data_IF_504068457691
#
_entry.id   IF_504068457691
#
_cell.length_a   1.000
_cell.length_b   1.000
_cell.length_c   1.000
_cell.angle_alpha   90.00
_cell.angle_beta   90.00
_cell.angle_gamma   90.00
#
_symmetry.space_group_name_H-M   'P 1'
#
loop_
_entity.id
_entity.type
_entity.pdbx_description
1 polymer ?
#
# COMPACT_ATOMS: atom_id res chain seq x y z
N UNK A 1 -17.78 10.95 18.87
CA UNK A 1 -16.36 11.65 18.72
C UNK A 1 -15.09 10.22 19.46
N UNK A 2 -15.54 9.74 20.12
CA UNK A 2 -14.24 8.76 19.84
C UNK A 2 -13.27 8.21 18.97
N UNK A 3 -14.05 7.86 17.81
CA UNK A 3 -13.65 7.36 16.82
C UNK A 3 -12.91 8.47 15.92
N UNK A 4 -13.56 9.67 16.30
CA UNK A 4 -12.77 10.47 15.27
C UNK A 4 -11.26 10.90 16.03
N UNK A 5 -11.21 11.33 17.51
CA UNK A 5 -10.00 11.40 17.91
C UNK A 5 -8.87 9.58 17.54
N UNK A 6 -9.99 8.98 17.47
CA UNK A 6 -8.72 7.73 17.40
C UNK A 6 -8.11 7.64 16.06
N UNK A 7 -9.24 8.58 14.94
CA UNK A 7 -8.41 8.01 13.56
C UNK A 7 -7.70 8.97 13.07
N UNK A 8 -8.12 10.12 14.00
CA UNK A 8 -6.91 11.66 14.26
C UNK A 8 -6.01 11.67 14.47
N UNK A 9 -5.56 10.45 15.87
CA UNK A 9 -4.27 10.55 16.38
C UNK A 9 -3.84 9.30 15.63
N UNK A 10 -4.66 8.20 15.13
CA UNK A 10 -3.68 7.20 14.63
C UNK A 10 -3.24 8.03 13.04
N UNK A 11 -3.88 8.40 11.98
CA UNK A 11 -3.57 9.61 10.98
C UNK A 11 -2.19 10.14 11.19
N UNK A 12 -2.15 10.71 12.36
CA UNK A 12 -1.09 11.46 12.87
C UNK A 12 0.11 11.07 13.57
N UNK A 13 0.34 9.87 13.96
CA UNK A 13 0.93 8.74 13.94
C UNK A 13 1.61 8.31 13.21
N UNK A 14 0.79 7.68 12.24
CA UNK A 14 1.60 7.24 10.98
C UNK A 14 2.14 8.42 9.88
N UNK A 15 1.64 9.75 9.78
CA UNK A 15 2.16 9.82 8.79
C UNK A 15 3.29 10.86 9.71
N UNK A 16 3.60 10.51 11.07
CA UNK A 16 5.02 10.90 12.02
C UNK A 16 5.81 9.40 11.51
N UNK A 17 5.63 8.40 11.58
CA UNK A 17 6.24 7.36 11.24
C UNK A 17 7.12 7.06 9.85
N UNK A 18 6.21 7.94 8.90
CA UNK A 18 6.37 8.02 7.84
C UNK A 18 7.58 8.87 7.32
N UNK A 19 7.41 10.53 8.37
CA UNK A 19 8.51 11.48 8.11
C UNK A 19 9.47 10.88 8.81
N UNK A 20 9.53 9.71 9.51
CA UNK A 20 10.55 9.31 10.38
C UNK A 20 11.23 8.66 9.27
N UNK A 21 10.67 7.96 8.74
CA UNK A 21 11.70 6.86 7.62
C UNK A 21 11.99 7.38 6.59
N UNK A 22 11.08 8.26 5.80
CA UNK A 22 11.96 9.24 4.71
C UNK A 22 13.55 9.71 5.40
N UNK A 23 13.43 10.25 6.62
CA UNK A 23 14.42 10.84 7.44
C UNK A 23 15.60 9.62 7.31
N UNK A 24 15.17 8.94 7.29
CA UNK A 24 16.29 7.34 7.63
C UNK A 24 16.22 6.55 6.47
N UNK A 25 16.33 6.91 5.69
CA UNK A 25 15.64 6.57 4.01
C UNK A 25 16.98 6.69 3.20
N UNK A 26 17.21 8.07 3.34
CA UNK A 26 18.82 8.61 3.07
C UNK A 26 19.72 8.08 3.33
N UNK A 27 19.59 7.30 4.34
CA UNK A 27 20.78 6.29 4.84
C UNK A 27 20.71 4.74 4.93
N UNK A 28 19.67 4.56 4.80
CA UNK A 28 19.07 2.99 4.91
C UNK A 28 18.88 1.96 3.48
N UNK A 29 18.33 2.83 2.77
CA UNK A 29 18.48 2.30 0.98
C UNK A 29 16.87 2.44 0.29
N UNK A 30 16.27 2.07 -0.67
CA UNK A 30 15.03 2.30 -1.33
C UNK A 30 13.70 1.44 -0.49
N UNK A 31 14.23 0.26 0.72
CA UNK A 31 12.99 -0.03 1.02
C UNK A 31 12.14 1.11 1.99
N UNK A 32 13.33 1.55 2.66
CA UNK A 32 12.87 2.83 3.58
C UNK A 32 11.78 3.50 3.02
N UNK A 33 12.25 4.25 1.69
CA UNK A 33 11.09 5.41 0.79
C UNK A 33 9.92 4.68 0.34
N UNK A 34 9.87 3.31 0.01
CA UNK A 34 8.41 2.60 -0.36
C UNK A 34 7.49 2.33 1.09
N UNK A 35 8.18 2.24 2.38
CA UNK A 35 7.64 2.42 3.13
C UNK A 35 6.94 3.49 3.96
N UNK A 36 7.73 4.65 3.56
CA UNK A 36 7.55 5.91 4.40
C UNK A 36 6.46 6.71 3.15
N UNK A 37 6.36 6.09 1.91
CA UNK A 37 5.61 6.43 0.91
C UNK A 37 3.94 5.74 1.14
N UNK A 38 4.53 4.70 1.70
CA UNK A 38 2.84 3.59 2.28
C UNK A 38 2.23 3.76 3.05
N UNK A 39 3.43 5.05 4.63
CA UNK A 39 2.88 5.42 5.76
C UNK A 39 2.06 6.79 5.17
N UNK A 40 2.77 7.48 4.30
CA UNK A 40 2.26 8.78 4.13
C UNK A 40 0.51 8.72 3.97
N UNK A 41 0.88 7.57 2.82
CA UNK A 41 -1.08 7.42 2.36
C UNK A 41 -1.95 6.73 2.89
N UNK A 42 -1.49 5.70 4.29
CA UNK A 42 -2.43 5.17 5.41
C UNK A 42 -2.58 6.55 6.17
N UNK A 43 -1.58 6.94 6.55
CA UNK A 43 -1.91 8.12 7.33
C UNK A 43 -3.23 9.35 6.79
N UNK A 44 -2.59 9.57 5.13
CA UNK A 44 -3.40 10.57 4.66
C UNK A 44 -5.05 10.22 4.87
N UNK A 45 -5.00 8.82 4.41
CA UNK A 45 -6.42 7.93 4.73
C UNK A 45 -7.17 8.49 5.86
N UNK A 46 -6.59 7.97 7.15
CA UNK A 46 -7.10 8.54 8.11
C UNK A 46 -7.47 9.51 8.50
N UNK A 47 -6.76 10.96 8.43
CA UNK A 47 -6.86 11.94 8.21
C UNK A 47 -8.55 12.21 7.71
N UNK A 48 -8.69 11.89 6.02
CA UNK A 48 -9.53 12.27 5.38
C UNK A 48 -10.69 11.31 5.60
N UNK A 49 -10.23 10.38 6.86
CA UNK A 49 -11.72 9.55 7.46
C UNK A 49 -12.49 10.25 8.23
N UNK A 50 -11.40 11.19 9.45
CA UNK A 50 -11.60 12.17 10.03
C UNK A 50 -12.97 13.27 9.44
N UNK A 51 -12.21 13.83 8.35
CA UNK A 51 -13.14 15.12 7.79
C UNK A 51 -14.42 14.40 6.96
N UNK A 52 -14.31 13.09 6.03
CA UNK A 52 -15.89 13.16 6.64
C UNK A 52 -16.82 12.37 7.48
N UNK A 53 -16.17 12.37 8.41
CA UNK A 53 -16.98 11.73 9.18
C UNK A 53 -17.77 13.11 9.90
N UNK A 54 -17.05 14.00 10.03
CA UNK A 54 -17.53 15.26 10.55
C UNK A 54 -18.27 16.00 9.47
N UNK A 55 -17.72 16.13 8.39
CA UNK A 55 -19.03 16.75 6.95
C UNK A 55 -20.20 16.11 7.14
N UNK A 56 -20.76 15.13 7.77
CA UNK A 56 -21.87 14.28 7.52
C UNK A 56 -22.40 13.76 5.96
N UNK A 57 -23.49 13.20 6.16
CA UNK A 57 -23.69 12.36 4.93
C UNK A 57 -23.96 13.01 3.67
N UNK A 58 -23.89 14.14 3.49
CA UNK A 58 -24.44 14.39 2.04
C UNK A 58 -23.24 14.51 1.25
N UNK A 59 -21.62 14.04 1.52
CA UNK A 59 -20.60 13.70 0.73
C UNK A 59 -20.09 12.67 1.03
N UNK A 60 -20.76 11.63 1.91
CA UNK A 60 -20.76 10.37 1.54
C UNK A 60 -20.34 9.38 0.73
N UNK A 61 -21.26 9.38 -0.48
CA UNK A 61 -20.99 8.58 -1.56
C UNK A 61 -19.30 8.41 -2.54
N UNK A 62 -18.97 10.14 -2.16
CA UNK A 62 -17.57 10.30 -3.16
C UNK A 62 -16.86 10.56 -2.24
N UNK A 63 -16.84 10.68 -0.83
CA UNK A 63 -16.15 10.10 -0.12
C UNK A 63 -15.35 8.90 -0.03
N UNK A 64 -16.19 7.80 0.11
CA UNK A 64 -16.36 6.22 -0.02
C UNK A 64 -15.55 6.35 -1.31
N UNK A 65 -15.73 6.49 -2.38
CA UNK A 65 -15.02 6.05 -3.51
C UNK A 65 -13.62 6.65 -3.58
N UNK A 66 -13.23 7.87 -2.90
CA UNK A 66 -12.03 8.10 -2.83
C UNK A 66 -11.08 7.03 -1.94
N UNK A 67 -12.09 6.71 -0.64
CA UNK A 67 -10.86 6.64 0.55
C UNK A 67 -10.98 4.98 0.11
N UNK A 68 -11.69 4.39 -0.65
CA UNK A 68 -11.65 2.92 -1.04
C UNK A 68 -10.64 3.09 -2.37
N UNK A 69 -10.33 3.74 -2.89
CA UNK A 69 -9.43 4.44 -3.81
C UNK A 69 -7.75 4.01 -3.20
N UNK A 70 -7.76 4.83 -2.13
CA UNK A 70 -6.13 4.91 -1.17
C UNK A 70 -6.37 3.56 -1.04
N UNK A 71 -7.21 2.64 0.07
CA UNK A 71 -6.47 1.94 0.02
C UNK A 71 -6.42 0.50 -1.22
N UNK A 72 -7.06 0.79 -2.22
CA UNK A 72 -6.43 -0.12 -3.57
C UNK A 72 -5.24 0.28 -4.05
N UNK A 73 -4.63 1.59 -4.05
CA UNK A 73 -3.12 1.55 -4.17
C UNK A 73 -2.27 1.93 -3.16
N UNK A 74 -2.69 1.55 -2.49
CA UNK A 74 -1.94 0.73 -0.94
C UNK A 74 -0.84 -0.87 -1.45
N UNK A 75 -2.02 -1.36 -2.15
CA UNK A 75 -2.24 -2.98 -2.33
C UNK A 75 -0.47 -2.89 -3.06
N UNK A 76 -0.07 -2.17 -4.19
CA UNK A 76 1.35 -2.61 -4.56
C UNK A 76 2.25 -2.07 -3.59
N UNK A 77 2.18 -1.30 -2.97
CA UNK A 77 3.46 -0.87 -1.99
C UNK A 77 3.58 -2.27 -1.32
N UNK A 78 2.85 -2.50 -0.77
CA UNK A 78 3.32 -3.93 -0.07
C UNK A 78 3.97 -4.98 -0.58
N UNK A 79 3.22 -5.04 -1.58
CA UNK A 79 3.76 -6.49 -2.88
C UNK A 79 5.66 -5.43 -2.92
N UNK A 80 5.44 -4.60 -3.00
CA UNK A 80 7.10 -3.85 -3.25
C UNK A 80 7.43 -3.99 -2.34
N UNK A 81 7.38 -3.75 -1.10
CA UNK A 81 7.93 -4.17 0.31
C UNK A 81 8.28 -5.78 0.43
N UNK A 82 7.52 -6.42 0.14
CA UNK A 82 7.70 -7.93 0.20
C UNK A 82 9.03 -8.26 -0.81
N UNK A 83 8.73 -7.84 -1.88
CA UNK A 83 9.38 -7.98 -3.03
C UNK A 83 11.01 -7.47 -2.68
N UNK A 84 11.17 -6.23 -1.86
CA UNK A 84 12.57 -5.74 -1.60
C UNK A 84 13.23 -6.64 -0.43
N UNK A 85 12.06 -6.87 0.41
CA UNK A 85 12.42 -7.92 2.05
C UNK A 85 13.25 -9.44 1.36
N UNK A 86 12.32 -9.84 0.56
CA UNK A 86 12.88 -11.22 -0.20
C UNK A 86 14.05 -11.39 -1.27
N UNK A 87 14.10 -9.88 -1.94
CA UNK A 87 14.75 -9.98 -3.07
C UNK A 87 15.79 -7.82 -2.78
N UNK A 88 16.67 -8.03 -1.91
CA UNK A 88 17.26 -6.53 -1.74
C UNK A 88 17.90 -6.34 -2.81
N UNK A 89 17.57 -4.73 -3.40
CA UNK A 89 17.77 -4.07 -4.27
C UNK A 89 17.11 -4.32 -5.44
N UNK A 90 15.95 -5.36 -5.71
CA UNK A 90 15.30 -5.88 -7.06
C UNK A 90 13.87 -5.17 -7.20
N UNK A 91 13.97 -3.52 -6.23
CA UNK A 91 13.06 -2.77 -6.58
C UNK A 91 13.77 -1.82 -7.54
N UNK A 92 13.13 -1.41 -8.78
CA UNK A 92 14.12 -0.39 -9.47
C UNK A 92 12.30 0.85 -9.81
N UNK A 93 12.73 1.94 -10.05
CA UNK A 93 11.77 2.78 -10.67
C UNK A 93 11.03 2.50 -11.73
N UNK A 94 11.31 1.68 -12.23
CA UNK A 94 10.26 1.03 -13.71
C UNK A 94 9.69 0.20 -13.36
N UNK A 95 10.11 -0.79 -11.97
CA UNK A 95 8.70 -1.95 -11.34
C UNK A 95 8.27 -1.09 -10.39
N UNK A 96 8.18 0.06 -9.69
CA UNK A 96 7.52 0.64 -8.97
C UNK A 96 6.59 1.34 -9.75
N UNK A 97 6.84 1.73 -10.74
CA UNK A 97 5.77 2.58 -11.64
C UNK A 97 5.00 1.66 -12.13
N UNK A 98 5.94 0.33 -13.07
CA UNK A 98 4.18 -1.25 -13.45
C UNK A 98 3.94 -1.40 -12.81
N UNK A 99 3.71 -1.52 -10.81
CA UNK A 99 3.07 -2.28 -10.11
C UNK A 99 2.19 -0.85 -9.79
N UNK A 100 2.47 0.26 -9.95
CA UNK A 100 1.77 1.29 -9.10
C UNK A 100 0.40 1.67 -10.10
N UNK A 101 0.98 1.65 -11.14
CA UNK A 101 0.08 2.97 -12.41
C UNK A 101 -1.22 2.00 -12.76
N UNK A 102 -1.47 0.78 -12.94
CA UNK A 102 -2.33 -0.12 -13.02
C UNK A 102 -3.74 0.20 -11.69
N UNK A 103 -3.03 0.42 -10.74
CA UNK A 103 -3.98 0.20 -9.36
C UNK A 103 -4.27 1.84 -9.50
N UNK A 104 -3.59 3.19 -9.84
CA UNK A 104 -3.82 4.35 -9.67
C UNK A 104 -4.59 4.91 -11.13
N UNK A 105 -4.74 4.11 -12.15
CA UNK A 105 -5.46 4.06 -13.24
C UNK A 105 -6.76 3.84 -13.28
N UNK A 106 -6.90 2.31 -12.42
CA UNK A 106 -8.61 2.00 -12.09
C UNK A 106 -8.98 2.90 -11.20
N UNK A 107 -8.04 3.59 -10.33
CA UNK A 107 -9.15 4.30 -9.19
C UNK A 107 -9.29 5.37 -9.51
N UNK A 108 -8.43 6.07 -10.61
CA UNK A 108 -8.89 7.55 -11.23
C UNK A 108 -10.34 7.23 -11.65
N UNK A 109 -10.49 6.11 -12.64
CA UNK A 109 -11.46 6.11 -13.95
C UNK A 109 -12.72 5.86 -12.74
N UNK A 110 -12.79 4.86 -11.25
CA UNK A 110 -13.54 4.41 -10.79
C UNK A 110 -14.33 5.89 -9.98
N UNK A 111 -13.37 6.58 -9.57
CA UNK A 111 -13.55 8.08 -9.03
C UNK A 111 -14.18 9.15 -9.71
N UNK A 112 -13.61 8.91 -10.92
CA UNK A 112 -14.68 10.16 -12.50
C UNK A 112 -16.09 9.33 -12.94
N UNK A 113 -16.37 7.92 -13.00
CA UNK A 113 -17.08 7.00 -13.44
C UNK A 113 -18.18 6.59 -13.01
N UNK A 114 -17.97 6.31 -11.36
CA UNK A 114 -18.66 5.76 -10.53
C UNK A 114 -19.21 4.50 -10.62
N UNK A 115 -18.36 3.85 -11.76
CA UNK A 115 -19.09 2.01 -12.57
C UNK A 115 -18.95 1.44 -11.37
N UNK A 116 -19.94 0.51 -11.33
CA UNK A 116 -20.20 -0.67 -10.16
C UNK A 116 -19.16 -1.73 -10.67
N UNK A 117 -18.83 -2.31 -11.80
CA UNK A 117 -17.93 -2.55 -12.35
C UNK A 117 -16.42 -2.42 -12.13
N UNK A 118 -16.37 -0.66 -12.10
CA UNK A 118 -14.84 -1.10 -11.92
C UNK A 118 -14.47 -0.69 -10.67
N UNK A 119 -15.33 -0.83 -9.54
CA UNK A 119 -15.34 -1.07 -8.06
C UNK A 119 -15.19 -2.46 -7.77
N UNK A 120 -15.95 -3.66 -8.36
CA UNK A 120 -15.86 -5.19 -8.63
C UNK A 120 -14.08 -5.27 -9.14
N UNK A 121 -13.40 -4.47 -10.41
CA UNK A 121 -12.15 -4.94 -10.76
C UNK A 121 -10.77 -4.68 -9.94
N UNK A 122 -11.66 -3.42 -9.26
CA UNK A 122 -10.62 -3.42 -8.06
C UNK A 122 -10.28 -3.99 -7.03
N UNK A 123 -11.59 -4.55 -6.28
CA UNK A 123 -11.67 -5.68 -5.59
C UNK A 123 -10.63 -6.85 -5.30
N UNK A 124 -11.20 -7.48 -6.77
CA UNK A 124 -10.89 -9.07 -7.10
C UNK A 124 -9.95 -8.83 -8.12
N UNK A 125 -8.88 -7.42 -8.83
CA UNK A 125 -7.76 -7.46 -8.65
C UNK A 125 -6.63 -7.34 -7.96
N UNK A 126 -6.79 -6.77 -7.09
CA UNK A 126 -6.19 -6.65 -5.75
C UNK A 126 -5.73 -7.52 -5.06
N UNK A 127 -7.29 -8.41 -4.94
CA UNK A 127 -6.66 -9.84 -4.26
C UNK A 127 -6.18 -11.28 -5.24
N UNK A 128 -6.34 -10.99 -6.24
CA UNK A 128 -5.37 -11.60 -7.56
C UNK A 128 -4.12 -11.41 -7.23
N UNK A 129 -3.58 -10.09 -7.21
CA UNK A 129 -2.37 -9.52 -7.43
C UNK A 129 -1.55 -9.82 -6.01
N UNK A 130 -2.55 -9.72 -4.97
CA UNK A 130 -2.18 -9.66 -3.67
C UNK A 130 -1.82 -11.30 -3.58
N UNK A 131 -2.45 -12.27 -4.00
CA UNK A 131 -2.57 -13.73 -3.65
C UNK A 131 -1.19 -14.28 -4.13
N UNK A 132 -1.23 -13.34 -5.94
CA UNK A 132 -0.07 -13.78 -6.63
C UNK A 132 1.30 -13.35 -5.61
N UNK A 133 1.46 -12.61 -5.37
CA UNK A 133 3.16 -11.53 -4.22
C UNK A 133 3.08 -12.76 -3.22
N UNK A 134 1.94 -12.97 -2.69
CA UNK A 134 2.15 -13.77 -1.45
C UNK A 134 2.58 -15.33 -1.78
N UNK A 135 2.21 -16.07 -2.70
CA UNK A 135 2.50 -17.18 -3.47
C UNK A 135 4.27 -16.97 -3.98
N UNK A 136 4.33 -15.89 -4.85
CA UNK A 136 5.79 -15.84 -5.46
C UNK A 136 6.96 -15.27 -3.95
N UNK A 137 6.20 -14.80 -2.82
CA UNK A 137 6.76 -14.47 -1.59
C UNK A 137 7.37 -15.81 -1.28
N UNK A 138 6.54 -16.94 -1.11
CA UNK A 138 6.71 -17.89 -0.41
C UNK A 138 7.62 -19.12 -1.26
N UNK A 139 7.43 -19.01 -2.33
CA UNK A 139 8.00 -19.83 -3.05
C UNK A 139 9.97 -19.36 -2.93
N UNK A 140 9.81 -18.21 -3.31
CA UNK A 140 11.27 -17.48 -3.09
C UNK A 140 11.52 -17.74 -1.77
N UNK A 141 11.57 -17.41 -0.67
CA UNK A 141 11.82 -17.72 0.88
C UNK A 141 12.17 -19.49 1.37
N UNK A 142 11.16 -20.61 0.45
CA UNK A 142 11.45 -21.72 0.52
C UNK A 142 12.65 -22.26 -0.65
N UNK A 143 12.77 -21.89 -1.51
CA UNK A 143 14.09 -21.46 -2.35
C UNK A 143 15.40 -21.04 -1.99
N UNK A 144 15.48 -19.84 -1.12
CA UNK A 144 16.47 -19.28 -0.31
C UNK A 144 16.68 -20.72 0.98
N UNK A 145 15.87 -20.99 1.43
CA UNK A 145 16.06 -21.37 2.96
C UNK A 145 16.65 -23.12 1.94
N UNK A 146 16.32 -23.55 0.92
CA UNK A 146 16.92 -24.77 0.59
C UNK A 146 18.36 -24.38 -0.08
N UNK A 147 18.76 -23.45 -0.71
CA UNK A 147 20.29 -23.06 -1.01
C UNK A 147 20.87 -23.21 -0.07
N UNK A 148 20.28 -22.12 1.02
CA UNK A 148 21.16 -22.18 3.12
C UNK A 148 21.25 -23.75 3.53
N UNK A 149 20.46 -24.18 3.17
CA UNK A 149 20.56 -25.75 3.63
C UNK A 149 21.93 -26.59 2.86
N UNK A 150 21.76 -26.57 1.76
CA UNK A 150 22.59 -26.98 0.94
C UNK A 150 23.95 -26.30 0.88
N UNK A 151 24.50 -25.13 1.39
CA UNK A 151 25.50 -24.37 1.97
C UNK A 151 25.89 -24.85 3.45
N UNK A 152 25.43 -24.87 4.18
CA UNK A 152 25.66 -25.44 5.52
C UNK A 152 25.82 -26.65 6.35
N UNK A 153 25.09 -27.67 5.35
CA UNK A 153 25.30 -29.18 5.17
C UNK A 153 26.68 -29.90 5.17
N UNK A 154 27.59 -29.22 5.21
CA UNK A 154 29.08 -29.87 5.36
C UNK A 154 29.64 -29.18 6.69
#
# INVERSE_FOLDING_TARGET
MLEIIIAFVLGLSVMFFGMATWFFARKVGKLSVVVAVLMALLGLQCLLSVGFIVDGPYLRDDSWRLLSSIDIVAVPFYALILRELVRPGSVSPAIVIANILPFVAISVAYIFSAATLLYWLMIVGSAIYGVAYLVWTLVNIRRYNRLLMEQYSY
#
